data_IF_218153271199
#
_entry.id   IF_218153271199
#
_cell.length_a   1.000
_cell.length_b   1.000
_cell.length_c   1.000
_cell.angle_alpha   90.00
_cell.angle_beta   90.00
_cell.angle_gamma   90.00
#
_symmetry.space_group_name_H-M   'P 1'
#
loop_
_entity.id
_entity.type
_entity.pdbx_description
1 polymer ?
#
# COMPACT_ATOMS: atom_id res chain seq x y z
N UNK A 1 -1.91 14.70 -20.00
CA UNK A 1 -1.60 14.35 -19.62
C UNK A 1 0.06 14.86 -19.15
N UNK A 2 0.72 14.68 -18.47
CA UNK A 2 2.26 15.20 -17.84
C UNK A 2 2.90 13.51 -18.18
N UNK A 3 3.44 13.71 -19.27
CA UNK A 3 4.03 11.98 -19.92
C UNK A 3 5.67 11.83 -19.43
N UNK A 4 5.84 13.02 -18.53
CA UNK A 4 7.19 13.14 -17.80
C UNK A 4 6.75 13.56 -16.64
N UNK A 5 7.56 12.80 -14.81
CA UNK A 5 8.22 13.30 -13.82
C UNK A 5 9.77 12.86 -13.83
N UNK A 6 10.48 14.15 -13.44
CA UNK A 6 11.74 14.33 -12.99
C UNK A 6 12.08 13.92 -11.77
N UNK A 7 11.40 14.27 -10.57
CA UNK A 7 11.95 14.19 -9.43
C UNK A 7 10.47 14.13 -8.58
N UNK A 8 10.31 13.24 -7.92
CA UNK A 8 9.44 12.57 -7.02
C UNK A 8 9.34 12.59 -5.59
N UNK A 9 8.86 13.39 -4.69
CA UNK A 9 9.17 13.81 -3.04
C UNK A 9 7.99 13.24 -2.50
N UNK A 10 8.08 11.80 -2.15
CA UNK A 10 7.10 10.91 -1.59
C UNK A 10 6.78 10.88 0.28
N UNK A 11 5.35 11.28 0.69
CA UNK A 11 5.36 11.01 2.01
C UNK A 11 5.11 9.69 2.95
N UNK A 12 6.24 8.93 3.23
CA UNK A 12 5.88 7.49 3.20
C UNK A 12 4.98 7.22 4.91
N UNK A 13 3.92 6.83 5.03
CA UNK A 13 3.00 6.68 5.99
C UNK A 13 3.36 5.03 6.57
N UNK A 14 2.59 4.88 7.42
CA UNK A 14 2.02 3.04 7.58
C UNK A 14 1.61 2.59 6.62
N UNK A 15 1.01 2.93 5.74
CA UNK A 15 0.09 1.70 4.25
C UNK A 15 1.46 2.53 3.31
N UNK A 16 2.19 1.25 2.62
CA UNK A 16 3.44 2.04 2.11
C UNK A 16 2.27 2.30 0.09
N UNK A 17 1.22 1.46 -0.05
CA UNK A 17 0.29 1.39 -1.13
C UNK A 17 0.31 3.21 -2.03
N UNK A 18 0.04 3.82 -1.04
CA UNK A 18 -0.11 5.43 -1.62
C UNK A 18 1.26 6.04 -2.25
N UNK A 19 2.34 6.16 -1.45
CA UNK A 19 3.88 6.13 -2.22
C UNK A 19 3.84 5.33 -3.41
N UNK A 20 4.11 3.93 -3.62
CA UNK A 20 4.34 3.19 -4.20
C UNK A 20 3.19 3.29 -5.36
N UNK A 21 2.04 3.36 -5.16
CA UNK A 21 1.08 3.46 -6.57
C UNK A 21 1.48 4.92 -7.15
N UNK A 22 1.87 5.95 -6.68
CA UNK A 22 1.70 7.45 -7.46
C UNK A 22 3.85 7.21 -8.18
N UNK A 23 4.33 6.16 -7.27
CA UNK A 23 5.92 6.30 -8.09
C UNK A 23 6.02 5.19 -8.81
N UNK A 24 5.37 4.23 -8.97
CA UNK A 24 4.67 3.15 -9.87
C UNK A 24 4.25 3.93 -11.31
N UNK A 25 3.32 4.40 -10.88
CA UNK A 25 2.71 5.30 -12.14
C UNK A 25 3.82 5.88 -13.05
N UNK A 26 4.26 6.53 -12.64
CA UNK A 26 6.24 7.18 -13.33
C UNK A 26 7.33 7.08 -13.44
N UNK A 27 7.53 5.37 -13.21
CA UNK A 27 8.60 4.86 -13.12
C UNK A 27 8.90 4.31 -14.83
N UNK A 28 8.65 4.45 -15.63
CA UNK A 28 9.41 4.49 -16.89
C UNK A 28 10.02 5.90 -17.21
N UNK A 29 9.68 7.10 -16.49
CA UNK A 29 10.33 8.05 -16.63
C UNK A 29 11.81 8.57 -15.65
N UNK A 30 12.10 7.13 -15.07
CA UNK A 30 12.93 7.17 -14.03
C UNK A 30 13.21 8.53 -13.33
N UNK A 31 12.23 8.93 -12.38
CA UNK A 31 12.67 9.82 -11.72
C UNK A 31 13.32 9.91 -10.53
N UNK A 32 13.87 10.73 -10.37
CA UNK A 32 14.63 10.65 -8.66
C UNK A 32 14.02 10.76 -7.97
N UNK A 33 13.76 9.81 -7.07
CA UNK A 33 12.76 9.66 -5.75
C UNK A 33 12.89 9.86 -4.56
N UNK A 34 12.73 11.15 -3.84
CA UNK A 34 12.92 11.01 -1.94
C UNK A 34 11.94 10.54 -1.61
N UNK A 35 12.26 9.48 -1.00
CA UNK A 35 10.97 8.84 0.07
C UNK A 35 10.92 9.64 1.84
N UNK A 36 10.05 10.24 2.05
CA UNK A 36 10.12 10.71 3.25
C UNK A 36 10.01 10.15 4.27
N UNK A 37 10.57 9.75 5.48
CA UNK A 37 10.35 8.59 6.19
C UNK A 37 10.65 9.23 8.02
N UNK A 38 9.43 8.68 8.87
CA UNK A 38 9.88 8.95 10.25
C UNK A 38 11.25 8.09 10.87
N UNK A 39 11.93 8.45 11.74
CA UNK A 39 11.88 7.64 12.70
C UNK A 39 11.32 7.40 13.75
N UNK A 40 11.93 5.90 14.10
CA UNK A 40 10.83 5.35 15.25
C UNK A 40 11.88 5.66 16.75
N UNK A 41 11.03 6.46 17.79
CA UNK A 41 11.34 7.27 18.73
C UNK A 41 10.24 6.14 20.16
N UNK A 42 10.65 6.62 21.13
CA UNK A 42 9.49 6.13 22.17
C UNK A 42 8.33 6.33 22.21
N UNK A 43 7.77 7.56 21.44
CA UNK A 43 6.40 7.86 21.54
C UNK A 43 5.89 7.50 19.34
N UNK A 44 6.99 6.87 18.51
CA UNK A 44 6.47 6.82 17.60
C UNK A 44 6.69 5.61 16.40
N UNK A 45 5.57 5.20 16.18
CA UNK A 45 6.33 4.15 14.77
C UNK A 45 6.82 4.60 13.68
N UNK A 46 8.47 4.22 13.66
CA UNK A 46 8.81 4.97 12.57
C UNK A 46 8.72 4.21 11.37
N UNK A 47 8.92 5.17 10.08
CA UNK A 47 7.93 4.20 8.79
C UNK A 47 9.46 4.22 7.89
N UNK A 48 10.80 4.10 8.38
CA UNK A 48 11.63 3.55 7.65
C UNK A 48 11.74 2.49 7.30
N UNK A 49 11.27 1.60 7.72
CA UNK A 49 11.37 -0.03 7.15
C UNK A 49 10.36 -0.03 5.94
N UNK A 50 9.10 0.92 5.92
CA UNK A 50 8.22 0.58 4.82
C UNK A 50 8.44 1.52 3.86
N UNK A 51 9.43 2.93 3.93
CA UNK A 51 10.29 3.26 2.86
C UNK A 51 11.20 2.34 1.95
N UNK A 52 12.18 1.30 2.82
CA UNK A 52 12.69 0.36 2.73
C UNK A 52 12.53 -0.40 1.27
N UNK A 53 11.30 -1.28 2.00
CA UNK A 53 10.23 -2.29 1.56
C UNK A 53 10.03 -1.57 -0.11
N UNK A 54 9.30 -0.40 -0.18
CA UNK A 54 8.61 0.94 -1.23
C UNK A 54 10.37 0.90 -2.21
N UNK A 55 11.10 1.06 -1.78
CA UNK A 55 12.34 1.06 -2.59
C UNK A 55 12.96 -0.25 -3.08
N UNK A 56 12.89 -1.41 -2.07
CA UNK A 56 13.24 -2.78 -2.88
C UNK A 56 12.50 -3.41 -4.33
N UNK A 57 11.35 -2.72 -3.47
CA UNK A 57 10.35 -3.41 -4.64
C UNK A 57 10.14 -2.56 -6.03
N UNK A 58 10.34 -1.50 -5.96
CA UNK A 58 10.86 -0.33 -7.13
C UNK A 58 11.76 -0.89 -7.70
N UNK A 59 12.86 -0.73 -7.35
CA UNK A 59 14.25 -1.06 -7.88
C UNK A 59 13.98 -2.30 -8.55
N UNK A 60 13.90 -3.28 -8.26
CA UNK A 60 13.49 -4.66 -8.51
C UNK A 60 12.22 -4.28 -10.01
N UNK A 61 11.80 -3.60 -10.04
CA UNK A 61 10.68 -3.38 -11.14
C UNK A 61 11.36 -2.17 -12.18
N UNK A 62 12.41 -1.45 -11.94
CA UNK A 62 13.18 -0.67 -12.34
C UNK A 62 14.46 -0.50 -11.89
N UNK A 63 15.06 -1.24 -12.40
CA UNK A 63 17.16 -0.73 -11.68
C UNK A 63 17.72 0.20 -12.01
N UNK A 64 16.92 1.31 -12.63
CA UNK A 64 17.68 2.35 -13.32
C UNK A 64 17.55 3.12 -12.30
N UNK A 65 16.18 3.15 -11.55
CA UNK A 65 15.67 4.45 -10.02
C UNK A 65 16.48 5.12 -9.18
N UNK A 66 16.71 5.86 -9.46
CA UNK A 66 17.32 6.16 -8.22
C UNK A 66 16.45 6.90 -6.93
N UNK A 67 16.69 6.01 -5.64
CA UNK A 67 15.79 6.73 -4.43
C UNK A 67 16.67 6.41 -3.40
N UNK A 68 16.24 7.64 -3.10
CA UNK A 68 17.17 8.41 -1.70
C UNK A 68 16.03 7.90 -0.92
N UNK A 69 15.98 7.79 0.62
CA UNK A 69 15.39 7.55 1.61
C UNK A 69 15.62 9.09 2.87
N UNK A 70 14.77 10.01 3.25
CA UNK A 70 15.27 11.10 3.72
C UNK A 70 13.93 10.50 5.30
N UNK A 71 14.90 11.10 6.10
CA UNK A 71 14.61 11.25 7.57
C UNK A 71 13.96 12.42 8.02
N UNK A 72 13.10 12.27 8.14
CA UNK A 72 11.84 13.78 9.04
C UNK A 72 11.20 13.59 9.86
N UNK A 73 11.33 14.51 11.11
CA UNK A 73 10.72 14.49 12.27
C UNK A 73 8.95 14.42 11.96
N UNK A 74 8.16 13.68 12.40
CA UNK A 74 6.58 13.80 12.38
C UNK A 74 5.97 14.70 12.45
N UNK A 75 6.35 15.53 13.52
CA UNK A 75 5.67 16.57 13.92
C UNK A 75 6.06 18.04 14.26
N UNK A 76 7.51 18.11 14.69
CA UNK A 76 7.81 19.21 14.88
C UNK A 76 8.02 20.65 13.50
N UNK A 77 7.57 21.15 13.09
CA UNK A 77 8.03 22.33 11.60
C UNK A 77 8.87 22.83 11.33
N UNK A 78 9.64 23.15 12.61
CA UNK A 78 11.06 23.56 12.11
C UNK A 78 11.85 22.41 11.21
N UNK A 79 12.13 21.55 11.90
CA UNK A 79 12.66 20.26 11.90
C UNK A 79 12.25 19.79 10.06
N UNK A 80 11.02 19.76 10.33
CA UNK A 80 9.96 19.33 8.54
C UNK A 80 10.84 20.57 7.63
N UNK A 81 10.74 21.61 7.48
CA UNK A 81 10.88 22.98 6.80
C UNK A 81 12.32 22.33 6.25
N UNK A 82 13.04 22.23 7.43
CA UNK A 82 14.91 22.10 6.88
C UNK A 82 14.94 20.78 5.80
N UNK A 83 13.93 18.77 6.41
CA UNK A 83 13.70 18.46 5.18
C UNK A 83 13.54 19.14 3.60
N UNK A 84 12.41 19.54 4.05
CA UNK A 84 11.88 20.29 2.86
C UNK A 84 13.15 21.48 1.69
N UNK A 85 13.44 22.02 2.40
CA UNK A 85 14.48 23.06 2.25
C UNK A 85 15.90 22.23 1.09
N UNK A 86 16.02 21.60 1.87
CA UNK A 86 17.38 20.34 1.60
C UNK A 86 16.88 19.95 0.34
N UNK A 87 15.88 19.09 0.30
CA UNK A 87 15.77 18.55 -0.52
C UNK A 87 15.40 19.32 -1.66
N UNK A 88 14.63 20.71 -1.81
CA UNK A 88 14.24 21.20 -3.20
C UNK A 88 15.92 22.30 -3.27
N UNK A 89 16.53 22.77 -2.08
CA UNK A 89 18.20 22.70 -3.10
C UNK A 89 19.30 21.50 -3.77
N UNK A 90 18.73 20.51 -2.81
CA UNK A 90 19.31 19.10 -4.15
C UNK A 90 19.28 19.20 -5.23
N UNK A 91 17.47 19.15 -5.40
CA UNK A 91 16.97 19.55 -7.10
C UNK A 91 17.72 20.41 -7.67
N UNK A 92 17.37 21.81 -6.89
CA UNK A 92 18.22 22.97 -7.75
C UNK A 92 19.23 22.80 -8.17
N UNK A 93 20.38 22.04 -7.43
CA UNK A 93 21.71 21.99 -7.52
C UNK A 93 21.65 20.94 -8.77
N UNK A 94 21.13 19.64 -8.91
CA UNK A 94 21.03 18.81 -9.78
C UNK A 94 20.68 19.56 -10.99
N UNK A 95 19.37 19.76 -11.09
CA UNK A 95 19.17 20.71 -12.58
C UNK A 95 20.03 21.83 -12.86
N UNK A 96 21.12 22.22 -11.92
CA UNK A 96 21.93 23.51 -12.70
C UNK A 96 22.80 23.19 -13.27
N UNK A 97 23.63 21.04 -12.64
CA UNK A 97 24.78 20.79 -13.10
C UNK A 97 24.14 19.85 -14.02
N UNK A 98 23.11 19.30 -14.65
CA UNK A 98 23.02 18.32 -15.82
C UNK A 98 21.96 18.98 -16.63
N UNK A 99 20.89 19.83 -16.55
CA UNK A 99 19.81 20.42 -17.34
C UNK A 99 20.43 21.74 -17.80
N UNK A 100 21.05 22.17 -18.43
CA UNK A 100 21.71 23.48 -19.15
C UNK A 100 20.52 23.76 -20.47
N UNK A 101 19.41 23.02 -21.07
CA UNK A 101 18.59 23.14 -22.19
C UNK A 101 17.32 23.06 -21.31
N UNK A 102 16.59 24.18 -22.01
CA UNK A 102 15.31 24.85 -21.95
C UNK A 102 14.09 24.27 -21.97
N UNK A 103 14.32 22.70 -21.29
CA UNK A 103 12.89 21.61 -20.77
C UNK A 103 12.74 22.17 -19.50
N UNK A 104 11.53 22.30 -19.23
CA UNK A 104 11.10 22.31 -17.67
C UNK A 104 10.92 21.20 -17.15
N UNK A 105 11.62 21.39 -16.04
CA UNK A 105 11.31 20.28 -14.77
C UNK A 105 10.58 20.17 -14.10
N UNK A 106 9.53 18.94 -14.02
CA UNK A 106 8.88 18.31 -13.07
C UNK A 106 8.77 17.58 -11.78
N UNK A 107 8.40 18.48 -10.69
CA UNK A 107 8.49 18.21 -9.50
C UNK A 107 7.35 17.65 -8.64
N UNK A 108 7.60 16.24 -8.70
CA UNK A 108 6.05 15.84 -8.23
C UNK A 108 6.14 15.55 -6.45
N UNK A 109 5.11 16.22 -6.03
CA UNK A 109 4.75 15.65 -4.09
C UNK A 109 3.80 14.76 -4.03
N UNK A 110 3.94 13.90 -3.71
CA UNK A 110 2.49 12.80 -2.52
C UNK A 110 2.55 13.13 -1.74
N UNK A 111 1.33 13.52 -1.48
CA UNK A 111 1.29 13.84 0.05
C UNK A 111 0.38 13.02 0.80
N UNK A 112 0.35 12.10 0.16
CA UNK A 112 -1.40 10.98 0.35
C UNK A 112 -0.88 9.97 1.82
N UNK A 113 0.20 10.37 2.34
CA UNK A 113 0.74 9.82 3.36
C UNK A 113 1.86 10.39 3.97
N UNK A 114 2.27 10.05 5.66
CA UNK A 114 2.97 10.90 6.38
C UNK A 114 1.94 11.57 7.32
N UNK A 115 2.46 11.95 8.43
CA UNK A 115 1.95 12.86 9.45
C UNK A 115 0.47 13.99 8.66
N UNK A 116 0.10 14.58 8.93
CA UNK A 116 -0.96 15.73 8.62
C UNK A 116 0.19 16.83 8.79
N UNK A 117 0.86 17.17 9.86
CA UNK A 117 1.58 18.37 10.16
C UNK A 117 2.92 17.95 8.91
N UNK A 118 3.04 16.74 8.23
CA UNK A 118 4.18 16.64 7.12
C UNK A 118 3.88 17.18 5.96
N UNK A 119 2.45 16.15 6.20
CA UNK A 119 1.51 16.92 4.47
C UNK A 119 1.25 18.36 4.20
N UNK A 120 0.67 18.64 4.87
CA UNK A 120 0.69 20.44 4.97
C UNK A 120 1.47 21.03 4.95
N UNK A 121 3.06 21.11 5.86
CA UNK A 121 4.06 21.57 5.49
C UNK A 121 4.57 21.02 4.07
N UNK A 122 4.43 20.23 3.92
CA UNK A 122 5.38 20.11 2.42
C UNK A 122 4.16 20.27 1.20
N UNK A 123 3.18 20.42 1.39
CA UNK A 123 2.37 20.98 0.63
C UNK A 123 2.30 22.51 0.34
N UNK A 124 2.43 22.86 1.55
CA UNK A 124 2.68 24.39 1.63
C UNK A 124 3.89 25.32 0.79
N UNK A 125 4.89 24.34 1.08
CA UNK A 125 6.48 24.82 0.85
C UNK A 125 6.47 24.70 -0.90
N UNK A 126 6.10 23.40 -1.42
CA UNK A 126 6.38 22.52 -2.66
C UNK A 126 5.37 23.48 -3.25
N UNK A 127 4.41 23.74 -3.16
CA UNK A 127 2.81 24.67 -3.73
C UNK A 127 3.06 25.97 -4.45
N UNK A 128 3.87 26.28 -3.31
CA UNK A 128 4.39 28.14 -3.23
C UNK A 128 5.86 28.17 -4.08
N UNK A 129 6.48 26.93 -3.96
CA UNK A 129 7.96 27.27 -4.64
C UNK A 129 7.76 27.58 -5.91
N UNK A 130 8.22 28.82 -6.12
CA UNK A 130 8.46 29.59 -7.57
C UNK A 130 9.64 29.11 -8.42
N UNK A 131 9.86 28.91 -9.35
CA UNK A 131 11.33 28.54 -9.88
C UNK A 131 11.25 28.97 -11.28
N UNK A 132 11.73 29.28 -11.93
CA UNK A 132 11.47 29.91 -13.71
C UNK A 132 11.79 28.39 -14.51
N UNK A 133 12.15 27.12 -13.60
CA UNK A 133 12.63 25.87 -14.55
C UNK A 133 11.70 25.05 -14.47
N UNK A 134 11.88 25.02 -12.94
CA UNK A 134 10.64 23.55 -12.14
C UNK A 134 9.32 23.89 -11.54
N UNK A 135 8.52 23.36 -12.36
CA UNK A 135 7.30 23.06 -12.46
C UNK A 135 7.10 22.47 -11.47
N UNK A 136 5.76 22.59 -10.18
CA UNK A 136 5.13 21.98 -9.45
C UNK A 136 4.06 21.14 -9.49
N UNK A 137 4.00 19.92 -9.26
CA UNK A 137 2.31 19.00 -9.53
C UNK A 137 2.56 18.27 -8.02
N UNK A 138 1.36 18.29 -7.43
CA UNK A 138 1.07 17.83 -6.53
C UNK A 138 0.13 16.44 -6.46
N UNK A 139 0.05 15.38 -5.69
CA UNK A 139 -0.25 14.29 -5.80
C UNK A 139 -1.33 13.52 -4.42
N UNK A 140 -2.44 13.34 -4.44
CA UNK A 140 -3.62 12.84 -3.38
C UNK A 140 -3.88 10.81 -3.95
N UNK A 141 -3.84 9.76 -3.02
CA UNK A 141 -4.80 9.06 -3.74
C UNK A 141 -5.76 8.92 -2.95
N UNK A 142 -6.72 8.98 -4.11
CA UNK A 142 -8.37 8.50 -2.93
C UNK A 142 -8.79 7.11 -3.42
N UNK A 143 -9.97 6.66 -3.30
CA UNK A 143 -9.81 5.18 -3.13
C UNK A 143 -9.25 4.06 -4.87
N UNK A 144 -9.84 4.97 -5.89
CA UNK A 144 -9.55 4.56 -7.54
C UNK A 144 -8.63 5.29 -8.42
N UNK A 145 -8.48 6.88 -7.59
CA UNK A 145 -7.90 7.61 -8.56
C UNK A 145 -6.78 8.04 -7.49
N UNK A 146 -5.38 8.67 -8.54
CA UNK A 146 -4.41 9.62 -7.77
C UNK A 146 -5.08 10.78 -8.87
N UNK A 147 -5.80 11.73 -8.09
CA UNK A 147 -5.91 13.02 -7.66
C UNK A 147 -4.25 14.17 -8.21
N UNK A 148 -4.31 14.91 -9.14
CA UNK A 148 -3.48 15.55 -9.50
C UNK A 148 -3.88 17.13 -9.68
N UNK A 149 -2.93 17.81 -9.09
CA UNK A 149 -3.21 19.54 -9.05
C UNK A 149 -1.57 19.89 -9.30
N UNK A 150 -1.99 21.47 -10.08
CA UNK A 150 -1.08 22.19 -10.15
C UNK A 150 -1.57 23.51 -10.15
N UNK A 151 -0.61 24.60 -10.25
CA UNK A 151 -1.34 26.17 -10.11
C UNK A 151 -1.03 26.72 -11.48
N UNK A 152 -0.21 26.25 -12.37
CA UNK A 152 0.13 26.50 -13.77
C UNK A 152 -0.93 25.18 -15.08
N UNK A 153 -1.15 24.75 -14.32
CA UNK A 153 -1.83 23.41 -15.52
C UNK A 153 -2.90 22.56 -14.67
N UNK A 154 -3.87 22.67 -15.79
CA UNK A 154 -5.03 22.00 -15.42
C UNK A 154 -4.71 20.05 -15.81
N UNK A 155 -4.95 19.09 -14.91
CA UNK A 155 -4.17 17.79 -14.91
C UNK A 155 -5.35 16.96 -14.72
N UNK A 156 -5.77 15.72 -15.26
CA UNK A 156 -6.55 15.20 -15.16
C UNK A 156 -6.09 14.18 -14.23
N UNK A 157 -6.72 13.34 -13.39
CA UNK A 157 -6.65 12.57 -12.63
C UNK A 157 -6.41 11.24 -13.58
N UNK A 158 -5.67 10.33 -12.69
CA UNK A 158 -5.45 9.13 -13.12
C UNK A 158 -6.36 7.63 -12.43
N UNK A 159 -6.53 6.80 -13.30
CA UNK A 159 -7.26 5.84 -12.20
C UNK A 159 -6.26 4.32 -12.22
N UNK A 160 -6.62 4.37 -10.94
CA UNK A 160 -5.47 3.40 -10.00
C UNK A 160 -4.85 2.02 -11.25
N UNK A 161 -5.98 1.73 -12.01
CA UNK A 161 -6.46 0.11 -12.22
C UNK A 161 -5.09 0.59 -13.73
N UNK A 162 -4.98 2.09 -14.02
CA UNK A 162 -4.16 2.50 -15.50
C UNK A 162 -2.60 1.86 -14.84
N UNK A 163 -2.76 2.73 -13.59
CA UNK A 163 -1.34 2.36 -13.02
C UNK A 163 -0.66 1.07 -13.57
N UNK A 164 -1.26 0.29 -12.84
CA UNK A 164 -0.84 -1.54 -12.92
C UNK A 164 -1.33 -1.93 -14.26
N UNK A 165 -1.63 -1.37 -15.37
CA UNK A 165 -2.44 -2.33 -16.43
C UNK A 165 -0.99 -2.00 -17.51
N UNK A 166 -0.46 -3.49 -17.85
CA UNK A 166 0.71 -3.93 -19.14
C UNK A 166 2.19 -3.64 -17.59
N UNK A 167 1.89 -3.58 -16.65
CA UNK A 167 2.67 -3.75 -16.04
C UNK A 167 2.77 -5.02 -14.61
N UNK A 168 4.30 -5.86 -14.79
CA UNK A 168 4.17 -6.89 -13.86
C UNK A 168 4.56 -6.70 -12.50
N UNK A 169 3.50 -6.45 -12.02
CA UNK A 169 3.40 -6.58 -10.34
C UNK A 169 2.90 -7.78 -9.82
N UNK A 170 3.40 -8.37 -8.79
CA UNK A 170 2.46 -10.23 -7.91
C UNK A 170 2.27 -9.61 -6.84
N UNK A 171 1.36 -10.35 -6.35
CA UNK A 171 1.05 -10.59 -4.86
C UNK A 171 1.96 -10.76 -3.73
N UNK A 172 3.37 -11.27 -4.00
CA UNK A 172 4.41 -11.10 -3.31
C UNK A 172 5.61 -9.94 -3.36
N UNK A 173 4.99 -8.88 -4.01
CA UNK A 173 5.57 -7.54 -4.24
C UNK A 173 4.56 -6.96 -3.80
N UNK A 174 3.80 -6.27 -3.20
CA UNK A 174 2.68 -6.16 -2.81
C UNK A 174 2.57 -6.62 -1.40
N UNK A 175 2.46 -7.63 -1.00
CA UNK A 175 2.95 -8.09 0.58
C UNK A 175 4.28 -7.42 1.00
N UNK A 176 5.37 -7.70 0.20
CA UNK A 176 7.10 -7.37 0.57
C UNK A 176 6.53 -5.68 0.77
N UNK A 177 5.83 -5.07 -0.15
CA UNK A 177 5.56 -3.72 0.63
C UNK A 177 4.88 -3.82 2.18
N UNK A 178 4.40 -4.36 2.66
CA UNK A 178 4.31 -4.53 3.64
C UNK A 178 4.92 -5.09 5.12
N UNK A 179 6.26 -5.91 4.30
CA UNK A 179 7.07 -6.75 5.01
C UNK A 179 6.90 -7.91 5.43
N UNK A 180 5.72 -8.75 4.69
CA UNK A 180 5.81 -9.82 4.51
C UNK A 180 6.27 -10.52 3.43
N UNK A 181 6.86 -11.66 3.33
CA UNK A 181 6.97 -12.56 2.06
C UNK A 181 5.81 -14.33 2.04
N UNK A 182 5.62 -14.60 0.68
CA UNK A 182 4.81 -15.94 0.95
C UNK A 182 5.51 -16.63 1.29
N UNK A 183 5.43 -17.60 2.30
CA UNK A 183 6.29 -19.55 2.01
C UNK A 183 6.21 -20.26 1.97
N UNK A 184 4.60 -20.41 1.15
CA UNK A 184 4.25 -21.67 0.52
C UNK A 184 4.68 -21.69 -0.90
N UNK A 185 4.74 -23.63 -1.45
CA UNK A 185 4.45 -22.52 -2.79
C UNK A 185 2.97 -22.67 -3.30
N UNK A 186 2.59 -22.40 -4.15
CA UNK A 186 1.05 -22.03 -4.32
C UNK A 186 1.08 -21.80 -6.28
N UNK A 187 -0.23 -22.44 -6.51
CA UNK A 187 -0.38 -22.12 -7.86
C UNK A 187 -0.93 -20.79 -8.14
N UNK A 188 -0.67 -20.02 -9.30
CA UNK A 188 -1.11 -18.85 -9.44
C UNK A 188 -2.01 -19.48 -11.11
N UNK A 189 -3.52 -18.46 -10.57
CA UNK A 189 -4.17 -18.47 -11.94
C UNK A 189 -4.33 -17.61 -12.34
N UNK A 190 -4.79 -17.86 -13.76
CA UNK A 190 -5.43 -15.94 -13.72
C UNK A 190 -4.15 -14.83 -15.00
N UNK A 191 -4.50 -14.10 -15.75
CA UNK A 191 -4.05 -13.40 -16.57
C UNK A 191 -3.99 -11.51 -16.53
N UNK A 192 -5.27 -12.14 -15.39
CA UNK A 192 -5.54 -10.21 -15.36
C UNK A 192 -6.23 -10.22 -13.98
N UNK A 193 -6.51 -10.65 -13.43
CA UNK A 193 -6.53 -10.95 -11.72
C UNK A 193 -4.94 -12.11 -11.40
N UNK A 194 -4.07 -11.29 -10.43
CA UNK A 194 -3.12 -12.58 -10.09
C UNK A 194 -4.26 -13.02 -8.51
N UNK A 195 -4.40 -14.28 -8.62
CA UNK A 195 -5.26 -14.87 -7.33
C UNK A 195 -4.39 -16.19 -7.11
N UNK A 196 -4.26 -17.13 -6.23
CA UNK A 196 -3.60 -17.74 -5.05
C UNK A 196 -5.17 -18.49 -4.34
N UNK A 197 -5.43 -19.50 -4.67
CA UNK A 197 -6.19 -20.32 -3.63
C UNK A 197 -5.51 -21.85 -3.62
N UNK A 198 -5.79 -22.31 -1.89
CA UNK A 198 -5.17 -23.45 -1.84
C UNK A 198 -6.49 -24.40 -1.74
N UNK A 199 -6.75 -25.65 -2.30
CA UNK A 199 -8.26 -26.23 -2.75
C UNK A 199 -7.57 -27.81 -1.43
N UNK A 200 -8.41 -27.63 -0.20
CA UNK A 200 -8.56 -28.43 0.82
C UNK A 200 -7.26 -28.62 1.40
N UNK A 201 -7.59 -28.44 2.94
CA UNK A 201 -6.81 -28.04 4.25
C UNK A 201 -5.52 -27.37 4.12
N UNK A 202 -4.97 -27.11 3.05
CA UNK A 202 -3.58 -26.43 2.74
C UNK A 202 -3.89 -24.79 2.76
N UNK A 203 -3.09 -23.87 3.65
CA UNK A 203 -3.19 -22.27 3.59
C UNK A 203 -2.13 -21.92 3.20
N UNK A 204 -2.38 -20.98 2.41
CA UNK A 204 -1.30 -20.04 2.04
C UNK A 204 -0.33 -19.74 3.44
N UNK A 205 0.84 -19.36 3.48
CA UNK A 205 1.53 -18.90 4.53
C UNK A 205 2.95 -17.49 4.14
N UNK A 206 2.18 -16.76 4.83
CA UNK A 206 2.46 -15.22 4.92
C UNK A 206 3.59 -15.31 6.19
N UNK A 207 4.92 -14.95 6.05
CA UNK A 207 5.74 -14.73 7.33
C UNK A 207 6.37 -13.33 7.36
N UNK A 208 6.54 -12.92 8.56
CA UNK A 208 7.15 -11.65 8.42
C UNK A 208 8.65 -11.59 7.98
N UNK A 209 9.36 -10.56 6.85
CA UNK A 209 10.44 -10.61 6.16
C UNK A 209 11.37 -10.11 7.39
N UNK A 210 12.04 -10.81 7.82
CA UNK A 210 13.03 -10.78 8.89
C UNK A 210 14.55 -10.92 7.91
N UNK A 211 14.71 -9.29 7.84
CA UNK A 211 16.25 -8.71 7.12
C UNK A 211 17.68 -8.66 8.27
N UNK A 212 17.60 -9.38 9.26
CA UNK A 212 19.06 -9.37 10.27
C UNK A 212 18.76 -11.09 10.73
N UNK A 213 18.69 -12.53 9.90
CA UNK A 213 19.25 -13.05 10.73
C UNK A 213 21.00 -13.65 10.66
N UNK A 214 21.24 -12.76 9.53
CA UNK A 214 22.97 -12.55 9.91
C UNK A 214 23.76 -12.34 10.95
N UNK A 215 22.98 -11.59 12.11
CA UNK A 215 23.47 -11.09 13.68
C UNK A 215 23.56 -12.94 14.04
N UNK A 216 24.45 -13.40 14.23
CA UNK A 216 24.92 -14.17 15.54
C UNK A 216 25.08 -13.05 16.69
N UNK A 217 24.02 -13.00 17.44
CA UNK A 217 24.64 -12.45 18.38
C UNK A 217 23.03 -12.35 19.65
N UNK A 218 22.62 -13.01 20.11
CA UNK A 218 22.12 -13.16 21.70
C UNK A 218 21.42 -11.95 21.58
N UNK A 219 19.96 -12.20 21.07
CA UNK A 219 18.26 -11.99 22.48
C UNK A 219 17.01 -12.73 21.68
N UNK A 220 16.74 -13.68 22.33
CA UNK A 220 15.78 -14.61 22.21
C UNK A 220 14.48 -13.19 21.97
N UNK A 221 14.38 -12.80 20.74
CA UNK A 221 12.65 -12.86 20.71
C UNK A 221 12.22 -12.81 18.47
N UNK A 222 12.42 -14.07 18.49
CA UNK A 222 12.03 -14.24 17.02
C UNK A 222 10.68 -14.38 17.31
N UNK A 223 10.25 -13.49 17.00
CA UNK A 223 8.25 -12.93 17.07
C UNK A 223 8.38 -13.43 15.35
N UNK A 224 8.97 -14.80 15.00
CA UNK A 224 8.45 -15.48 13.58
C UNK A 224 6.78 -15.18 13.32
N UNK A 225 5.96 -14.00 13.64
CA UNK A 225 4.74 -14.23 12.99
C UNK A 225 4.61 -14.40 11.49
N UNK A 226 3.51 -15.55 11.53
CA UNK A 226 2.95 -16.49 10.23
C UNK A 226 1.51 -15.98 10.25
N UNK A 227 1.05 -15.55 8.93
CA UNK A 227 -0.26 -15.65 8.72
C UNK A 227 -0.68 -16.42 7.74
N UNK A 228 -1.82 -17.40 7.96
CA UNK A 228 -2.94 -17.75 7.30
C UNK A 228 -3.86 -17.90 6.78
N UNK A 229 -3.81 -17.57 5.27
CA UNK A 229 -5.34 -17.41 4.13
C UNK A 229 -5.04 -18.65 3.65
N UNK A 230 -6.62 -18.62 2.94
CA UNK A 230 -7.20 -19.79 2.11
C UNK A 230 -7.12 -19.35 0.65
N UNK A 231 -7.07 -17.77 0.31
CA UNK A 231 -6.81 -17.19 -1.08
C UNK A 231 -6.50 -16.29 -0.58
N UNK A 232 -5.64 -15.27 -1.38
CA UNK A 232 -5.76 -13.90 -1.69
C UNK A 232 -5.57 -14.16 -3.52
N UNK A 233 -5.96 -12.53 -3.65
CA UNK A 233 -5.99 -11.83 -4.95
C UNK A 233 -5.47 -10.62 -5.14
N UNK A 234 -4.59 -10.27 -6.09
CA UNK A 234 -4.28 -8.57 -6.31
C UNK A 234 -5.54 -7.89 -7.04
N UNK A 235 -6.27 -6.80 -6.81
CA UNK A 235 -7.00 -6.32 -7.39
C UNK A 235 -6.40 -4.78 -7.90
N UNK A 236 -5.87 -4.75 -9.53
CA UNK A 236 -5.54 -4.04 -10.07
C UNK A 236 -5.88 -2.40 -9.92
N UNK A 237 -7.40 -2.31 -10.19
CA UNK A 237 -8.14 -1.37 -10.23
C UNK A 237 -8.57 -0.41 -8.88
N UNK A 238 -8.09 -1.09 -7.74
CA UNK A 238 -8.02 -0.28 -6.38
C UNK A 238 -6.80 -0.42 -5.92
N UNK A 239 -5.85 -0.98 -6.68
CA UNK A 239 -4.37 -1.16 -5.74
C UNK A 239 -4.21 -1.73 -4.63
N UNK A 240 -5.51 -3.45 -4.15
CA UNK A 240 -5.87 -3.65 -3.01
C UNK A 240 -5.57 -5.26 -3.25
N UNK A 241 -5.25 -6.03 -1.90
CA UNK A 241 -5.30 -7.27 -1.77
C UNK A 241 -6.42 -7.41 -1.37
N UNK A 242 -7.15 -8.97 -1.70
CA UNK A 242 -8.35 -9.91 -0.81
C UNK A 242 -7.66 -11.32 -0.56
N UNK A 243 -8.64 -11.23 0.71
CA UNK A 243 -7.66 -12.11 1.43
C UNK A 243 -9.15 -13.01 1.70
N UNK A 244 -8.74 -14.58 1.49
CA UNK A 244 -9.48 -15.50 2.02
C UNK A 244 -9.68 -16.31 3.14
N UNK A 245 -10.42 -16.30 4.20
CA UNK A 245 -10.72 -17.01 5.20
C UNK A 245 -11.09 -17.92 5.27
N UNK A 246 -11.04 -19.50 5.96
CA UNK A 246 -12.23 -20.39 5.80
C UNK A 246 -12.37 -20.25 7.62
N UNK A 247 -13.58 -20.23 7.88
CA UNK A 247 -13.87 -20.10 9.25
C UNK A 247 -13.82 -21.60 9.74
N UNK A 248 -13.18 -22.12 10.63
CA UNK A 248 -13.35 -23.34 11.53
C UNK A 248 -14.55 -23.86 12.56
N UNK A 249 -15.53 -22.72 12.58
CA UNK A 249 -16.57 -22.30 13.90
C UNK A 249 -18.06 -22.30 13.22
N UNK A 250 -18.64 -22.61 13.82
CA UNK A 250 -20.42 -22.96 12.77
C UNK A 250 -21.51 -21.73 13.94
N UNK A 251 -20.73 -21.38 14.68
CA UNK A 251 -21.68 -20.52 15.99
C UNK A 251 -20.79 -19.38 15.78
N UNK A 252 -22.06 -18.57 15.69
CA UNK A 252 -21.93 -17.00 15.78
C UNK A 252 -20.99 -16.49 16.50
N UNK A 253 -21.21 -16.67 18.06
CA UNK A 253 -19.87 -15.86 18.62
C UNK A 253 -18.76 -16.15 18.69
N UNK A 254 -18.34 -17.13 18.08
CA UNK A 254 -16.73 -17.72 17.67
C UNK A 254 -16.47 -17.40 16.54
N UNK A 255 -17.21 -17.38 15.34
CA UNK A 255 -17.30 -16.86 13.83
C UNK A 255 -16.68 -15.53 14.03
N UNK A 256 -17.41 -14.55 15.04
CA UNK A 256 -17.19 -13.10 15.49
C UNK A 256 -15.61 -12.80 15.98
N UNK A 257 -15.32 -14.21 16.68
CA UNK A 257 -14.04 -14.00 17.63
C UNK A 257 -12.85 -14.42 16.36
N UNK A 258 -13.44 -15.20 15.45
CA UNK A 258 -12.49 -15.36 14.51
C UNK A 258 -12.08 -13.98 13.29
N UNK A 259 -13.28 -13.00 13.48
CA UNK A 259 -13.33 -12.44 11.96
C UNK A 259 -12.65 -11.49 12.66
N UNK A 260 -12.54 -10.97 13.91
CA UNK A 260 -11.33 -9.66 14.36
C UNK A 260 -9.98 -10.61 14.42
N UNK A 261 -9.76 -11.34 14.38
CA UNK A 261 -8.48 -12.24 14.26
C UNK A 261 -7.75 -11.79 12.31
N UNK A 262 -8.93 -12.30 11.96
CA UNK A 262 -9.01 -12.00 10.17
C UNK A 262 -8.43 -10.76 10.04
N UNK A 263 -9.44 -9.98 10.21
CA UNK A 263 -9.23 -8.55 10.00
C UNK A 263 -7.71 -8.04 10.64
N UNK A 264 -7.23 -8.38 11.39
CA UNK A 264 -6.30 -8.07 12.27
C UNK A 264 -5.19 -8.81 10.95
N UNK A 265 -5.09 -9.67 10.42
CA UNK A 265 -3.96 -10.40 9.52
C UNK A 265 -4.08 -9.69 7.98
N UNK A 266 -5.46 -9.28 7.45
CA UNK A 266 -6.20 -8.50 6.63
C UNK A 266 -5.38 -7.19 6.20
N UNK A 267 -5.28 -6.03 7.58
CA UNK A 267 -4.82 -5.36 7.54
C UNK A 267 -3.16 -5.36 7.61
N UNK A 268 -2.35 -6.45 8.42
CA UNK A 268 -0.95 -6.46 8.49
C UNK A 268 -0.65 -6.47 7.14
N UNK A 269 -1.62 -7.42 5.83
CA UNK A 269 -0.75 -8.02 4.78
C UNK A 269 -1.40 -7.20 3.60
N UNK A 270 -2.14 -6.35 3.85
CA UNK A 270 -2.85 -5.64 2.65
C UNK A 270 -2.90 -4.02 2.90
N UNK A 271 -2.51 -3.94 3.93
CA UNK A 271 -3.13 -2.68 4.82
C UNK A 271 -4.48 -2.32 5.00
N UNK A 272 -4.65 -0.96 5.60
CA UNK A 272 -6.20 -0.80 5.54
C UNK A 272 -6.96 -0.52 4.98
N UNK A 273 -6.69 -0.54 3.87
CA UNK A 273 -7.56 -0.54 2.24
C UNK A 273 -7.68 -2.45 1.83
N UNK A 274 -7.17 -3.16 2.84
CA UNK A 274 -7.23 -4.14 2.40
C UNK A 274 -8.80 -5.23 2.19
N UNK A 275 -9.34 -5.78 1.47
CA UNK A 275 -10.55 -6.60 1.42
C UNK A 275 -10.27 -8.02 1.96
N UNK A 276 -11.57 -8.24 2.32
CA UNK A 276 -11.06 -9.78 2.92
C UNK A 276 -13.01 -10.62 3.08
N UNK A 277 -12.73 -11.80 2.14
CA UNK A 277 -13.84 -12.80 2.31
C UNK A 277 -13.80 -13.33 3.72
N UNK A 278 -14.43 -13.68 4.22
CA UNK A 278 -15.08 -14.55 5.16
C UNK A 278 -15.58 -15.55 5.00
N UNK A 279 -15.29 -17.25 4.46
CA UNK A 279 -16.06 -17.99 3.92
C UNK A 279 -16.45 -19.01 5.05
N UNK A 280 -17.59 -19.65 5.53
CA UNK A 280 -17.94 -20.05 6.52
C UNK A 280 -19.73 -20.68 6.33
N UNK A 281 -20.44 -21.41 7.03
CA UNK A 281 -21.50 -21.64 7.47
C UNK A 281 -22.51 -20.94 8.67
N UNK A 282 -23.09 -20.26 8.17
CA UNK A 282 -24.10 -18.61 8.63
C UNK A 282 -25.08 -19.07 9.28
N UNK A 283 -25.43 -20.53 9.42
CA UNK A 283 -26.93 -21.22 9.79
C UNK A 283 -26.75 -21.57 11.42
N UNK A 284 -27.79 -20.32 11.66
CA UNK A 284 -27.95 -21.11 13.66
C UNK A 284 -28.33 -22.60 13.58
N UNK A 285 -28.60 -23.17 14.65
CA UNK A 285 -29.03 -25.03 15.30
C UNK A 285 -30.33 -24.52 14.39
N UNK A 286 -31.41 -23.46 14.50
CA UNK A 286 -32.92 -23.78 13.71
C UNK A 286 -32.62 -23.32 12.37
N UNK A 287 -31.51 -23.49 11.77
CA UNK A 287 -31.44 -23.29 10.24
C UNK A 287 -31.17 -21.90 9.78
N UNK A 288 -31.68 -20.59 10.59
CA UNK A 288 -31.59 -19.29 10.45
C UNK A 288 -30.17 -18.99 9.89
N UNK A 289 -30.34 -17.91 9.20
CA UNK A 289 -28.84 -17.63 8.47
C UNK A 289 -29.17 -16.04 9.22
N UNK A 290 -27.58 -16.09 9.42
CA UNK A 290 -27.02 -14.72 10.82
C UNK A 290 -26.23 -14.18 9.94
N UNK A 291 -25.98 -13.79 8.86
CA UNK A 291 -24.55 -13.41 8.19
C UNK A 291 -24.94 -11.76 8.51
N UNK A 292 -26.09 -11.48 7.81
CA UNK A 292 -26.02 -9.65 8.36
C UNK A 292 -26.34 -9.07 9.82
N UNK A 293 -26.81 -10.07 10.73
CA UNK A 293 -26.23 -9.68 12.09
C UNK A 293 -24.68 -9.56 12.49
N UNK A 294 -23.98 -10.61 11.96
CA UNK A 294 -22.77 -10.73 12.10
C UNK A 294 -21.50 -9.69 11.29
N UNK A 295 -22.01 -9.25 10.24
CA UNK A 295 -21.54 -7.90 9.63
C UNK A 295 -21.85 -7.07 10.59
N UNK A 296 -23.57 -6.38 10.44
CA UNK A 296 -23.59 -5.28 11.26
C UNK A 296 -23.11 -5.37 12.75
N UNK A 297 -22.85 -6.36 13.81
CA UNK A 297 -21.83 -6.11 14.85
C UNK A 297 -20.27 -6.01 14.24
N UNK A 298 -19.99 -6.41 13.26
CA UNK A 298 -18.69 -5.94 13.21
C UNK A 298 -18.12 -4.30 12.91
N UNK A 299 -19.52 -3.67 11.82
CA UNK A 299 -19.58 -2.52 11.75
C UNK A 299 -19.57 -1.61 12.82
N UNK A 300 -20.51 -2.34 13.85
CA UNK A 300 -20.31 -1.44 15.42
C UNK A 300 -19.48 -0.93 15.91
N UNK A 301 -18.55 -2.52 16.00
CA UNK A 301 -17.29 -2.41 17.08
C UNK A 301 -16.32 -1.95 16.30
N UNK A 302 -16.06 -1.76 15.28
CA UNK A 302 -15.35 -1.21 14.35
C UNK A 302 -14.70 -0.13 13.74
N UNK A 303 -15.75 -0.24 12.22
CA UNK A 303 -15.39 1.10 11.69
C UNK A 303 -16.28 1.03 10.51
N UNK A 304 -17.26 2.14 10.16
CA UNK A 304 -17.50 1.99 8.92
C UNK A 304 -17.40 1.18 7.36
N UNK A 305 -15.93 1.46 7.42
CA UNK A 305 -15.22 1.20 6.07
C UNK A 305 -15.15 -0.02 6.14
N UNK A 306 -15.70 -1.18 7.13
CA UNK A 306 -16.17 -2.35 7.56
C UNK A 306 -16.73 -3.23 6.43
N UNK A 307 -17.90 -1.98 5.70
CA UNK A 307 -19.16 -2.55 4.90
C UNK A 307 -18.17 -2.63 3.99
N UNK A 308 -17.57 -2.05 3.86
CA UNK A 308 -16.94 -2.11 1.68
C UNK A 308 -15.76 -3.35 1.99
N UNK A 309 -15.31 -3.79 3.41
CA UNK A 309 -14.19 -4.45 3.13
C UNK A 309 -14.31 -5.94 3.73
N UNK A 310 -15.24 -6.36 4.15
CA UNK A 310 -15.40 -7.50 4.85
C UNK A 310 -17.02 -8.07 3.91
N UNK A 311 -16.99 -9.18 3.63
CA UNK A 311 -17.71 -9.91 3.03
C UNK A 311 -17.66 -11.47 3.28
N UNK A 312 -19.36 -11.50 3.76
CA UNK A 312 -19.03 -12.88 4.14
C UNK A 312 -19.55 -13.90 3.31
N UNK A 313 -18.98 -15.06 2.83
CA UNK A 313 -19.27 -15.96 1.86
C UNK A 313 -19.69 -17.63 2.11
N UNK A 314 -20.66 -18.39 1.69
CA UNK A 314 -20.83 -19.63 2.24
C UNK A 314 -19.68 -20.48 1.50
N UNK A 315 -19.83 -21.68 2.73
CA UNK A 315 -18.71 -22.51 1.95
C UNK A 315 -18.36 -22.99 0.96
N UNK A 316 -19.71 -23.39 0.66
CA UNK A 316 -19.65 -24.06 -1.13
C UNK A 316 -19.44 -23.04 -2.39
N UNK A 317 -19.28 -21.76 -1.84
CA UNK A 317 -18.83 -20.29 -2.65
C UNK A 317 -17.42 -20.22 -3.35
N UNK A 318 -17.14 -20.58 -4.26
CA UNK A 318 -15.27 -20.54 -4.84
C UNK A 318 -14.67 -18.94 -5.19
N UNK A 319 -13.60 -19.20 -3.92
CA UNK A 319 -12.68 -17.66 -3.95
C UNK A 319 -12.63 -17.08 -5.58
N UNK A 320 -12.36 -18.04 -6.68
CA UNK A 320 -12.06 -17.69 -7.91
C UNK A 320 -13.32 -17.20 -8.51
N UNK A 321 -14.20 -17.66 -8.09
CA UNK A 321 -15.79 -17.55 -9.27
C UNK A 321 -16.43 -15.98 -8.66
N UNK A 322 -16.05 -16.04 -7.29
CA UNK A 322 -16.65 -14.58 -6.41
C UNK A 322 -15.61 -13.75 -6.87
N UNK A 323 -14.03 -13.44 -7.29
CA UNK A 323 -13.32 -12.88 -7.34
C UNK A 323 -13.42 -12.10 -8.83
N UNK A 324 -13.47 -12.74 -9.73
CA UNK A 324 -14.31 -13.13 -11.25
C UNK A 324 -15.50 -12.30 -11.08
N UNK A 325 -16.84 -12.76 -10.12
CA UNK A 325 -18.33 -12.26 -10.81
C UNK A 325 -18.29 -11.08 -10.11
N UNK A 326 -17.55 -10.42 -8.84
CA UNK A 326 -17.84 -9.24 -8.40
C UNK A 326 -16.65 -8.34 -7.97
N UNK A 327 -15.14 -8.52 -8.88
CA UNK A 327 -14.31 -7.88 -8.66
C UNK A 327 -13.49 -7.87 -10.00
N UNK A 328 -13.91 -8.54 -11.46
CA UNK A 328 -13.81 -8.31 -12.30
C UNK A 328 -14.42 -6.55 -12.79
N UNK A 329 -14.18 -5.94 -12.81
CA UNK A 329 -13.93 -4.68 -13.90
C UNK A 329 -13.22 -3.87 -14.53
#
# INVERSE_FOLDING_TARGET
MYNRVDYIVSLVGKNPMPSFITIFNYIEDNPKVFLIHTEKSEENIGTKKVAQNIKEVLIKKNSKLTIELEKCDKSNPGEINKVVKSIVEAIKKDVSERKKDEDEVILLLDYSSGTKAMSAIFYEQIVNFEDDIICTVVSYIDDKIIKLYSKIKNLNNVKIGDVFSGKNISIGDIVKLHGYKISSDFNRIGKDIDYIEEIHSNEIVFEKDNENSNKKGNKKSNNNQKFKVNGVAFLPSKGSLVLCFDSKESNYKKQKLELFEKKYYANKLGGDKSLFLFRGSFKNEEGKDYKDDLINEIVRLYDYDMRNRCYLIDSEESFEEYIKKYFKS
#
